data_IF_408242819765
#
_entry.id   IF_408242819765
#
_cell.length_a   1.000
_cell.length_b   1.000
_cell.length_c   1.000
_cell.angle_alpha   90.00
_cell.angle_beta   90.00
_cell.angle_gamma   90.00
#
_symmetry.space_group_name_H-M   'P 1'
#
loop_
_entity.id
_entity.type
_entity.pdbx_description
1 polymer ?
#
# COMPACT_ATOMS: atom_id res chain seq x y z
N UNK A 1 -13.41 6.88 59.74
CA UNK A 1 -13.07 6.11 58.59
C UNK A 1 -12.00 6.10 57.76
N UNK A 2 -10.82 5.50 57.65
CA UNK A 2 -9.81 5.77 56.63
C UNK A 2 -10.35 5.68 55.20
N UNK A 3 -10.42 6.40 53.99
CA UNK A 3 -10.44 6.00 52.72
C UNK A 3 -9.17 5.55 52.11
N UNK A 4 -9.42 4.12 52.10
CA UNK A 4 -7.93 3.15 51.14
C UNK A 4 -7.71 4.06 50.05
N UNK A 5 -7.20 4.94 49.57
CA UNK A 5 -7.38 4.96 47.68
C UNK A 5 -6.57 4.15 47.00
N UNK A 6 -7.38 3.35 45.99
CA UNK A 6 -6.39 2.62 45.58
C UNK A 6 -5.17 3.21 44.25
N UNK A 7 -4.34 2.37 45.13
CA UNK A 7 -2.67 2.47 44.61
C UNK A 7 -3.25 1.72 42.97
N UNK A 8 -3.03 2.78 42.01
CA UNK A 8 -2.88 2.82 40.57
C UNK A 8 -1.75 1.85 40.37
N UNK A 9 -1.79 0.68 40.00
CA UNK A 9 -0.41 -0.28 39.23
C UNK A 9 -0.01 0.88 38.53
N UNK A 10 1.48 1.12 38.20
CA UNK A 10 2.02 1.52 37.21
C UNK A 10 2.04 0.83 35.59
N UNK A 11 1.70 1.12 34.71
CA UNK A 11 1.68 1.19 33.15
C UNK A 11 3.39 -0.33 33.08
N UNK A 12 2.80 -1.44 32.66
CA UNK A 12 3.48 -1.70 32.30
C UNK A 12 4.39 -1.62 30.88
N UNK A 13 5.50 -1.21 31.37
CA UNK A 13 6.60 -1.01 30.87
C UNK A 13 7.21 -2.04 30.03
N UNK A 14 7.33 -1.63 28.36
CA UNK A 14 7.69 -2.56 27.20
C UNK A 14 9.26 -3.02 27.85
N UNK A 15 10.28 -4.23 28.30
CA UNK A 15 11.67 -4.38 28.33
C UNK A 15 12.32 -3.61 26.75
N UNK A 16 13.54 -3.01 27.32
CA UNK A 16 13.81 -2.09 26.05
C UNK A 16 14.49 -2.80 24.89
N UNK A 17 14.87 -3.83 25.41
CA UNK A 17 15.41 -5.05 24.49
C UNK A 17 14.84 -5.51 23.64
N UNK A 18 13.30 -5.93 23.86
CA UNK A 18 12.08 -6.28 23.47
C UNK A 18 11.78 -4.86 22.68
N UNK A 19 11.10 -3.95 23.00
CA UNK A 19 11.21 -3.13 21.92
C UNK A 19 11.95 -2.70 21.20
N UNK A 20 13.22 -2.52 21.31
CA UNK A 20 14.52 -2.55 20.22
C UNK A 20 14.39 -3.70 19.19
N UNK A 21 14.03 -5.31 19.17
CA UNK A 21 13.42 -6.01 18.46
C UNK A 21 12.73 -5.55 17.40
N UNK A 22 11.47 -5.22 18.20
CA UNK A 22 9.88 -5.32 17.96
C UNK A 22 10.29 -3.87 16.26
N UNK A 23 10.73 -2.71 16.96
CA UNK A 23 11.32 -1.69 16.36
C UNK A 23 12.24 -1.71 15.06
N UNK A 24 13.25 -2.86 15.00
CA UNK A 24 14.35 -3.42 14.13
C UNK A 24 13.27 -4.11 13.35
N UNK A 25 12.33 -5.24 13.38
CA UNK A 25 11.85 -5.74 12.66
C UNK A 25 10.53 -5.16 11.67
N UNK A 26 9.72 -3.90 12.90
CA UNK A 26 8.57 -3.46 11.60
C UNK A 26 9.51 -2.40 11.04
N UNK A 27 11.08 -1.83 11.35
CA UNK A 27 11.88 -1.19 10.14
C UNK A 27 11.98 -1.71 8.85
N UNK A 28 12.26 -3.20 9.13
CA UNK A 28 12.58 -4.07 7.34
C UNK A 28 11.62 -4.37 7.46
N UNK A 29 10.06 -4.61 7.76
CA UNK A 29 9.08 -4.74 7.26
C UNK A 29 8.74 -3.69 6.04
N UNK A 30 8.82 -2.33 6.71
CA UNK A 30 8.72 -0.93 6.44
C UNK A 30 9.55 -1.16 4.78
N UNK A 31 11.09 -1.52 4.89
CA UNK A 31 11.61 -1.18 3.48
C UNK A 31 11.45 -2.66 2.92
N UNK A 32 10.63 -3.51 3.36
CA UNK A 32 10.66 -4.62 2.10
C UNK A 32 9.04 -4.82 1.22
N UNK A 33 7.97 -3.49 2.32
CA UNK A 33 7.45 -2.89 1.39
C UNK A 33 7.55 -1.90 0.22
N UNK A 34 8.60 -0.89 1.03
CA UNK A 34 9.05 0.20 -0.09
C UNK A 34 9.44 -0.61 -1.59
N UNK A 35 10.47 -1.57 -1.28
CA UNK A 35 10.86 -2.30 -2.46
C UNK A 35 9.73 -3.30 -3.36
N UNK A 36 8.78 -4.03 -2.22
CA UNK A 36 7.60 -4.64 -3.11
C UNK A 36 6.89 -3.44 -4.13
N UNK A 37 6.64 -2.67 -3.37
CA UNK A 37 6.05 -1.17 -4.13
C UNK A 37 6.71 -0.75 -5.47
N UNK A 38 7.89 -0.81 -5.14
CA UNK A 38 8.98 -0.65 -6.85
C UNK A 38 8.76 -1.47 -7.08
N UNK A 39 8.82 -2.39 -7.27
CA UNK A 39 8.80 -3.75 -8.27
C UNK A 39 7.81 -3.88 -8.50
N UNK A 40 6.06 -3.99 -7.96
CA UNK A 40 5.19 -4.08 -8.35
C UNK A 40 4.65 -2.43 -9.19
N UNK A 41 5.29 -1.58 -8.87
CA UNK A 41 5.05 0.02 -10.08
C UNK A 41 5.74 -0.44 -11.22
N UNK A 42 7.19 -0.67 -11.26
CA UNK A 42 7.87 -1.35 -12.37
C UNK A 42 7.21 -2.07 -13.21
N UNK A 43 6.96 -3.31 -12.61
CA UNK A 43 6.56 -4.80 -13.11
C UNK A 43 5.03 -3.87 -14.23
N UNK A 44 4.02 -2.62 -13.55
CA UNK A 44 2.77 -2.69 -14.44
C UNK A 44 3.07 -1.91 -15.10
N UNK A 45 4.07 -0.62 -14.93
CA UNK A 45 4.40 0.12 -16.18
C UNK A 45 5.10 -1.16 -17.77
N UNK A 46 5.82 -1.78 -17.53
CA UNK A 46 6.15 -2.63 -18.40
C UNK A 46 4.94 -3.18 -19.11
N UNK A 47 3.85 -3.93 -18.20
CA UNK A 47 2.69 -4.51 -18.75
C UNK A 47 1.81 -3.73 -19.40
N UNK A 48 1.62 -2.22 -18.99
CA UNK A 48 0.71 -1.07 -19.41
C UNK A 48 1.44 -0.93 -20.81
N UNK A 49 2.62 -0.72 -20.69
CA UNK A 49 3.22 -0.32 -22.06
C UNK A 49 3.52 -1.68 -23.30
N UNK A 50 2.96 -2.96 -22.38
CA UNK A 50 3.36 -4.07 -23.46
C UNK A 50 1.60 -4.40 -23.92
N UNK A 51 0.53 -4.23 -23.19
CA UNK A 51 -0.45 -4.19 -23.67
C UNK A 51 -0.69 -3.04 -24.25
N UNK A 52 -0.32 -1.65 -24.22
CA UNK A 52 -0.98 -0.75 -25.27
C UNK A 52 -0.25 -0.58 -26.69
N UNK A 53 1.28 -0.95 -26.29
CA UNK A 53 1.67 -1.44 -27.68
C UNK A 53 1.39 -2.81 -28.39
N UNK A 54 0.99 -3.44 -27.61
CA UNK A 54 0.44 -4.90 -28.71
C UNK A 54 -1.00 -4.33 -29.40
N UNK A 55 -2.01 -3.35 -28.29
CA UNK A 55 -2.94 -2.96 -29.50
C UNK A 55 -2.75 -1.91 -30.07
N UNK A 56 -1.90 -1.25 -30.38
CA UNK A 56 -1.53 -0.48 -31.32
C UNK A 56 -1.29 -1.40 -32.08
N UNK A 57 -0.26 -2.30 -32.40
CA UNK A 57 0.60 -3.50 -33.77
C UNK A 57 -1.28 -3.71 -34.00
N UNK A 58 -1.80 -4.18 -32.60
CA UNK A 58 -2.77 -5.10 -33.91
C UNK A 58 -3.76 -4.11 -34.75
N UNK A 59 -4.30 -2.86 -34.09
CA UNK A 59 -4.90 -2.10 -34.68
C UNK A 59 -3.83 -1.22 -36.26
N UNK A 60 -2.83 -1.51 -36.17
CA UNK A 60 -1.91 -0.90 -37.22
C UNK A 60 -1.99 -1.93 -38.63
N UNK A 61 -2.30 -3.61 -38.00
CA UNK A 61 -2.71 -4.59 -38.97
C UNK A 61 -4.24 -4.56 -39.77
N UNK A 62 -4.95 -4.33 -38.91
CA UNK A 62 -6.57 -4.05 -39.41
C UNK A 62 -6.56 -3.20 -40.14
N UNK A 63 -5.55 -1.44 -39.87
CA UNK A 63 -6.09 0.10 -40.23
C UNK A 63 -5.56 -0.64 -42.11
N UNK A 64 -4.24 -1.46 -42.24
CA UNK A 64 -3.83 -2.14 -43.54
C UNK A 64 -4.82 -2.95 -44.54
N UNK A 65 -5.84 -2.96 -44.08
CA UNK A 65 -6.79 -3.82 -44.41
C UNK A 65 -7.04 -5.02 -44.75
N UNK A 66 -6.18 -5.65 -43.80
CA UNK A 66 -6.21 -7.06 -43.61
C UNK A 66 -7.62 -7.70 -42.55
N UNK A 67 -8.51 -8.59 -43.53
CA UNK A 67 -9.57 -9.45 -42.86
C UNK A 67 -9.14 -9.58 -41.41
N UNK A 68 -10.43 -8.62 -41.03
CA UNK A 68 -10.17 -9.33 -39.50
C UNK A 68 -11.14 -10.39 -39.23
N UNK A 69 -10.67 -11.13 -39.10
CA UNK A 69 -11.09 -12.39 -37.96
C UNK A 69 -11.90 -12.10 -37.30
N UNK A 70 -12.78 -13.16 -36.05
CA UNK A 70 -13.27 -12.65 -35.37
C UNK A 70 -12.36 -13.31 -33.95
N UNK A 71 -11.56 -14.05 -34.28
CA UNK A 71 -10.26 -14.13 -33.74
C UNK A 71 -9.36 -13.13 -33.29
N UNK A 72 -9.35 -12.57 -33.94
CA UNK A 72 -8.57 -11.40 -34.17
C UNK A 72 -9.20 -10.13 -33.08
N UNK A 73 -10.81 -9.87 -33.43
CA UNK A 73 -11.60 -9.09 -32.33
C UNK A 73 -11.69 -9.68 -30.82
N UNK A 74 -11.22 -11.15 -30.80
CA UNK A 74 -11.43 -11.32 -29.15
C UNK A 74 -10.24 -11.10 -28.90
N UNK A 75 -9.03 -11.01 -29.73
CA UNK A 75 -7.36 -10.73 -29.10
C UNK A 75 -7.49 -9.44 -28.51
N UNK A 76 -8.31 -8.51 -29.38
CA UNK A 76 -8.07 -6.77 -29.31
C UNK A 76 -9.38 -6.68 -27.98
N UNK A 77 -10.42 -7.36 -27.94
CA UNK A 77 -10.95 -7.01 -26.72
C UNK A 77 -10.68 -7.62 -25.28
N UNK A 78 -9.65 -8.82 -25.25
CA UNK A 78 -8.72 -9.38 -24.70
C UNK A 78 -8.13 -8.13 -23.99
N UNK A 79 -7.09 -7.71 -24.86
CA UNK A 79 -6.18 -6.44 -24.52
C UNK A 79 -6.76 -5.25 -23.84
N UNK A 80 -7.63 -4.80 -24.09
CA UNK A 80 -8.57 -3.84 -23.85
C UNK A 80 -8.85 -4.09 -21.99
N UNK A 81 -9.44 -5.34 -21.97
CA UNK A 81 -9.95 -6.08 -20.71
C UNK A 81 -8.79 -5.94 -20.03
N UNK A 82 -7.23 -6.42 -20.18
CA UNK A 82 -6.48 -5.99 -19.56
C UNK A 82 -5.51 -5.18 -18.96
N UNK A 83 -6.11 -4.24 -19.81
CA UNK A 83 -5.52 -2.65 -19.34
C UNK A 83 -6.37 -1.98 -18.69
N UNK A 84 -7.47 -2.08 -18.87
CA UNK A 84 -8.70 -1.94 -17.74
C UNK A 84 -8.72 -2.48 -15.78
N UNK A 85 -8.26 -3.86 -16.21
CA UNK A 85 -7.96 -4.79 -15.23
C UNK A 85 -6.47 -4.29 -14.50
N UNK A 86 -5.58 -3.79 -15.21
CA UNK A 86 -4.44 -2.88 -14.66
C UNK A 86 -4.49 -1.83 -13.98
N UNK A 87 -5.91 -0.58 -14.03
CA UNK A 87 -6.36 0.75 -13.78
C UNK A 87 -6.63 0.25 -12.40
N UNK A 88 -6.81 -1.32 -11.77
CA UNK A 88 -7.01 -1.48 -9.92
C UNK A 88 -5.51 -1.54 -9.38
N UNK A 89 -4.59 -1.46 -10.24
CA UNK A 89 -3.00 -1.31 -9.30
C UNK A 89 -3.16 -0.37 -8.45
N UNK A 90 -3.80 0.95 -9.03
CA UNK A 90 -3.78 2.22 -8.07
C UNK A 90 -4.51 2.17 -6.70
N UNK A 91 -4.73 1.05 -6.72
CA UNK A 91 -5.73 0.37 -5.45
C UNK A 91 -4.30 -0.38 -4.17
N UNK A 92 -4.05 -1.07 -5.11
CA UNK A 92 -3.33 -1.98 -4.14
C UNK A 92 -2.11 -1.19 -4.26
N UNK A 93 -1.68 -0.29 -4.91
CA UNK A 93 -0.36 0.94 -4.65
C UNK A 93 -0.65 1.56 -3.41
N UNK A 94 -1.72 2.24 -3.24
CA UNK A 94 -2.53 2.95 -1.72
C UNK A 94 -2.37 2.20 -1.13
N UNK A 95 -2.92 0.45 -0.72
CA UNK A 95 -2.75 -0.41 0.28
C UNK A 95 -1.64 -0.24 0.75
N UNK A 96 -0.53 -0.77 0.09
CA UNK A 96 1.05 -0.85 0.44
C UNK A 96 1.40 0.14 1.13
N UNK A 97 1.13 1.62 0.10
CA UNK A 97 1.67 2.82 0.83
C UNK A 97 1.34 3.02 2.39
N UNK A 98 0.21 3.08 2.81
CA UNK A 98 -0.96 2.56 3.48
C UNK A 98 -0.52 1.65 4.96
N UNK A 99 -0.33 0.82 4.62
CA UNK A 99 0.08 -0.18 5.59
C UNK A 99 1.90 0.02 5.91
N UNK A 100 2.84 0.57 5.09
CA UNK A 100 4.33 1.00 5.26
C UNK A 100 3.58 2.16 6.11
N UNK A 101 2.92 3.15 5.80
CA UNK A 101 2.50 4.05 6.86
C UNK A 101 2.34 3.52 8.28
N UNK A 102 1.55 2.89 8.13
CA UNK A 102 1.48 2.66 9.72
C UNK A 102 2.42 1.34 10.40
N UNK A 103 2.95 0.66 9.43
CA UNK A 103 4.15 0.03 10.37
C UNK A 103 5.42 0.99 10.91
N UNK A 104 5.51 2.05 10.05
CA UNK A 104 6.66 3.62 10.31
C UNK A 104 5.97 3.98 11.47
N UNK A 105 4.80 4.35 11.80
CA UNK A 105 4.47 5.09 12.42
C UNK A 105 4.43 3.82 14.00
N UNK A 106 4.12 2.98 14.15
CA UNK A 106 4.01 1.41 15.27
C UNK A 106 5.56 2.01 16.08
N UNK A 107 6.67 1.71 14.76
CA UNK A 107 8.02 1.80 15.09
C UNK A 107 8.52 2.78 15.94
N UNK A 108 8.03 4.01 15.66
CA UNK A 108 7.98 5.66 15.96
C UNK A 108 7.73 5.17 17.52
N UNK A 109 6.75 4.74 17.53
CA UNK A 109 5.64 4.84 18.43
C UNK A 109 6.02 3.91 19.56
N UNK A 110 6.87 3.16 19.57
CA UNK A 110 7.49 1.82 20.28
C UNK A 110 9.14 2.79 20.06
N UNK A 111 9.55 3.13 19.74
CA UNK A 111 10.55 4.15 20.03
C UNK A 111 10.82 5.09 20.93
N UNK A 112 9.72 5.55 20.84
CA UNK A 112 9.29 7.05 21.88
C UNK A 112 9.19 6.31 23.30
N UNK A 113 8.06 5.20 23.06
CA UNK A 113 7.26 4.78 24.45
C UNK A 113 9.05 3.93 25.67
N UNK A 114 10.01 3.30 24.72
CA UNK A 114 11.04 2.78 25.37
C UNK A 114 12.42 3.64 25.30
N UNK A 115 12.44 5.07 24.72
CA UNK A 115 13.28 5.39 25.13
C UNK A 115 12.89 7.30 26.29
N UNK A 116 11.56 6.99 26.40
CA UNK A 116 10.86 8.26 27.27
C UNK A 116 11.41 10.38 26.10
N UNK A 117 10.76 10.82 27.22
CA UNK A 117 11.52 11.97 26.89
C UNK A 117 12.91 12.37 27.22
N UNK A 118 13.85 11.36 27.63
CA UNK A 118 14.67 11.36 28.21
C UNK A 118 16.05 11.20 26.68
N UNK A 119 15.86 11.44 25.90
CA UNK A 119 16.84 11.62 24.87
C UNK A 119 17.52 12.92 24.93
N UNK A 120 18.34 13.42 25.19
CA UNK A 120 18.98 14.73 25.37
C UNK A 120 19.11 15.01 23.88
N UNK A 121 19.01 14.49 22.96
CA UNK A 121 18.91 14.95 21.11
C UNK A 121 17.43 15.59 21.09
N UNK A 122 16.54 15.36 21.93
CA UNK A 122 15.18 15.92 22.17
C UNK A 122 14.21 15.23 21.63
N UNK A 123 12.59 15.30 21.87
CA UNK A 123 11.35 14.43 21.34
C UNK A 123 11.82 13.84 20.47
N UNK A 124 11.38 12.41 19.91
CA UNK A 124 11.13 12.09 18.72
C UNK A 124 9.61 12.86 18.13
N UNK A 125 9.87 13.21 16.63
CA UNK A 125 8.82 13.77 16.15
C UNK A 125 7.97 12.55 15.62
N UNK A 126 7.11 11.74 16.36
CA UNK A 126 5.98 10.64 15.75
C UNK A 126 5.24 11.11 14.87
N UNK A 127 5.49 11.13 13.78
CA UNK A 127 4.12 11.37 12.54
C UNK A 127 3.12 11.05 13.28
N UNK A 128 1.90 11.66 12.89
CA UNK A 128 0.44 11.74 12.96
C UNK A 128 0.32 10.49 12.38
N UNK A 129 -0.60 9.37 13.12
CA UNK A 129 -0.92 8.38 12.68
C UNK A 129 -2.53 8.06 11.69
N UNK A 130 -2.20 7.46 10.12
CA UNK A 130 -2.80 7.39 9.61
C UNK A 130 -4.30 7.70 9.79
N UNK A 131 -5.16 8.65 8.98
CA UNK A 131 -6.31 9.08 10.09
C UNK A 131 -7.22 7.91 9.89
N UNK A 132 -7.60 7.13 8.86
CA UNK A 132 -8.77 6.05 8.57
C UNK A 132 -7.79 4.85 9.15
N UNK A 133 -8.77 3.63 9.48
CA UNK A 133 -8.21 2.44 9.50
C UNK A 133 -8.43 1.65 8.32
N UNK A 134 -8.59 2.12 7.44
CA UNK A 134 -8.95 1.41 5.81
C UNK A 134 -9.49 2.63 5.01
N UNK A 135 -8.43 3.03 4.00
CA UNK A 135 -8.35 3.93 3.37
C UNK A 135 -9.18 3.30 2.08
N UNK A 136 -9.38 2.40 1.31
CA UNK A 136 -9.82 1.86 0.64
C UNK A 136 -11.45 1.86 0.77
N UNK A 137 -12.23 2.23 0.88
CA UNK A 137 -13.88 2.25 0.22
C UNK A 137 -14.34 2.05 -0.53
N UNK A 138 -14.77 1.08 -1.58
CA UNK A 138 -15.45 1.17 -3.17
C UNK A 138 -16.51 2.51 -3.03
N UNK A 139 -16.99 3.17 -1.93
CA UNK A 139 -18.01 3.92 -1.50
C UNK A 139 -17.04 5.51 -2.20
N UNK A 140 -15.58 5.87 -2.23
CA UNK A 140 -15.17 6.91 -2.30
C UNK A 140 -14.93 7.16 -3.44
N UNK A 141 -14.70 6.42 -4.70
CA UNK A 141 -13.84 6.50 -5.73
C UNK A 141 -15.18 6.36 -6.58
N UNK A 142 -15.65 7.85 -7.26
CA UNK A 142 -16.74 8.48 -8.42
C UNK A 142 -16.29 7.49 -9.64
N UNK A 143 -15.35 6.56 -9.20
CA UNK A 143 -15.65 5.63 -10.94
C UNK A 143 -16.95 4.38 -10.58
N UNK A 144 -17.64 4.81 -12.08
CA UNK A 144 -18.79 4.66 -12.22
C UNK A 144 -18.85 2.92 -12.08
N UNK A 145 -20.10 2.70 -10.94
CA UNK A 145 -20.39 1.06 -10.86
C UNK A 145 -20.06 0.32 -12.08
N UNK A 146 -18.78 -1.06 -11.35
CA UNK A 146 -18.74 -1.91 -11.97
C UNK A 146 -20.14 -3.01 -12.44
N UNK A 147 -20.53 -3.23 -13.43
CA UNK A 147 -21.33 -4.55 -13.24
C UNK A 147 -20.29 -5.63 -13.49
N UNK A 148 -20.66 -6.59 -12.63
CA UNK A 148 -19.84 -7.99 -12.78
C UNK A 148 -20.90 -8.65 -14.04
N UNK A 149 -20.40 -8.91 -14.74
CA UNK A 149 -21.16 -9.89 -15.98
C UNK A 149 -20.56 -11.59 -15.43
#
# INVERSE_FOLDING_TARGET
>A
MSYDEPVASPPAEMPLLLAAELQDHLMTASNDLERLQRLLDDACVVLMEGFHGTAGQLSDVIDQGHAITPHLEEVRQTLYRTVTALQFQDMATQLIAHTNNRLRNCADQIARDALGDDDPDGAAVVADAPMKPNPVTQDEMDAGSVELF
#
